data_IF_106949694735
#
_entry.id   IF_106949694735
#
_cell.length_a   1.000
_cell.length_b   1.000
_cell.length_c   1.000
_cell.angle_alpha   90.00
_cell.angle_beta   90.00
_cell.angle_gamma   90.00
#
_symmetry.space_group_name_H-M   'P 1'
#
loop_
_entity.id
_entity.type
_entity.pdbx_description
1 polymer ?
#
# COMPACT_ATOMS: atom_id res chain seq x y z
N UNK A 1 12.73 -10.12 -62.57
CA UNK A 1 13.64 -10.17 -61.35
C UNK A 1 12.89 -9.13 -60.40
N UNK A 2 11.49 -10.10 -59.32
CA UNK A 2 11.78 -11.21 -58.56
C UNK A 2 10.68 -12.05 -58.57
N UNK A 3 10.32 -13.41 -58.48
CA UNK A 3 9.75 -14.23 -58.84
C UNK A 3 8.55 -14.56 -57.48
N UNK A 4 6.93 -14.56 -57.93
CA UNK A 4 6.15 -14.84 -57.33
C UNK A 4 6.19 -16.26 -56.56
N UNK A 5 5.66 -16.26 -55.33
CA UNK A 5 4.76 -17.95 -55.53
C UNK A 5 4.74 -18.25 -53.85
N UNK A 6 3.39 -18.68 -53.18
CA UNK A 6 2.03 -18.61 -53.18
C UNK A 6 1.81 -20.58 -52.58
N UNK A 7 1.45 -20.28 -52.04
CA UNK A 7 0.85 -21.96 -51.69
C UNK A 7 1.09 -23.08 -50.76
N UNK A 8 0.38 -23.22 -49.37
CA UNK A 8 -0.49 -24.09 -49.47
C UNK A 8 -0.61 -25.21 -50.07
N UNK A 9 -0.58 -26.49 -48.68
CA UNK A 9 -1.04 -27.53 -48.45
C UNK A 9 -0.10 -29.10 -48.53
N UNK A 10 -0.92 -29.85 -46.79
CA UNK A 10 -0.91 -31.02 -46.84
C UNK A 10 0.57 -32.20 -47.11
N UNK A 11 0.45 -32.86 -45.89
CA UNK A 11 0.05 -34.87 -45.92
C UNK A 11 0.68 -34.68 -44.37
N UNK A 12 0.24 -34.95 -43.51
CA UNK A 12 -0.64 -36.78 -43.39
C UNK A 12 0.70 -37.59 -42.97
N UNK A 13 0.02 -38.26 -41.85
CA UNK A 13 1.17 -39.78 -41.36
C UNK A 13 2.27 -40.10 -40.92
N UNK A 14 2.85 -41.21 -40.80
CA UNK A 14 2.22 -42.14 -38.95
C UNK A 14 3.29 -42.89 -39.12
N UNK A 15 3.95 -42.99 -38.24
CA UNK A 15 5.30 -43.56 -37.84
C UNK A 15 4.69 -43.78 -36.46
N UNK A 16 4.11 -45.63 -36.00
CA UNK A 16 4.60 -46.25 -35.23
C UNK A 16 5.61 -46.93 -35.43
N UNK A 17 6.32 -46.89 -34.08
CA UNK A 17 7.60 -47.31 -33.63
C UNK A 17 8.29 -47.41 -32.58
N UNK A 18 8.00 -48.86 -31.86
CA UNK A 18 8.34 -49.39 -30.79
C UNK A 18 9.26 -48.84 -29.49
N UNK A 19 8.75 -49.28 -28.23
CA UNK A 19 8.87 -48.88 -27.25
C UNK A 19 11.05 -49.37 -27.52
N UNK A 20 11.53 -48.74 -26.06
CA UNK A 20 12.83 -48.71 -25.63
C UNK A 20 13.42 -48.02 -24.63
N UNK A 21 13.67 -48.78 -23.79
CA UNK A 21 13.34 -48.77 -22.30
C UNK A 21 15.12 -47.57 -22.05
N UNK A 22 14.67 -46.75 -21.00
CA UNK A 22 15.92 -46.50 -20.15
C UNK A 22 16.97 -45.32 -20.59
N UNK A 23 17.40 -44.13 -19.72
CA UNK A 23 18.44 -43.48 -19.37
C UNK A 23 17.87 -42.04 -20.11
N UNK A 24 17.28 -40.88 -19.65
CA UNK A 24 17.70 -39.60 -19.58
C UNK A 24 16.19 -38.61 -19.35
N UNK A 25 16.88 -37.75 -18.41
CA UNK A 25 16.40 -36.26 -18.14
C UNK A 25 15.01 -35.59 -19.42
N UNK A 26 14.42 -35.05 -18.34
CA UNK A 26 13.38 -34.26 -18.55
C UNK A 26 11.65 -34.97 -19.14
N UNK A 27 11.19 -35.31 -17.92
CA UNK A 27 9.82 -35.80 -17.77
C UNK A 27 9.12 -34.06 -17.05
N UNK A 28 8.58 -33.08 -17.99
CA UNK A 28 7.82 -31.72 -17.65
C UNK A 28 7.29 -32.14 -16.69
N UNK A 29 7.49 -31.66 -15.40
CA UNK A 29 6.43 -31.06 -14.66
C UNK A 29 5.47 -30.43 -15.15
N UNK A 30 4.15 -30.56 -15.11
CA UNK A 30 2.81 -29.80 -15.24
C UNK A 30 2.98 -28.69 -13.96
N UNK A 31 3.28 -27.64 -14.73
CA UNK A 31 3.14 -26.17 -14.16
C UNK A 31 1.28 -26.23 -13.60
N UNK A 32 1.62 -26.80 -12.21
CA UNK A 32 0.16 -26.15 -11.38
C UNK A 32 0.37 -24.50 -11.52
N UNK A 33 -0.54 -23.71 -11.77
CA UNK A 33 0.16 -22.57 -11.77
C UNK A 33 -0.32 -22.37 -9.74
N UNK A 34 0.92 -21.91 -9.27
CA UNK A 34 1.14 -21.94 -8.29
C UNK A 34 -0.35 -21.41 -7.26
N UNK A 35 -0.28 -21.98 -6.21
CA UNK A 35 -0.66 -21.41 -5.10
C UNK A 35 -0.21 -20.10 -4.71
N UNK A 36 0.34 -19.55 -5.04
CA UNK A 36 1.09 -18.36 -5.53
C UNK A 36 0.34 -16.87 -6.80
N UNK A 37 -0.58 -17.02 -6.55
CA UNK A 37 -1.84 -16.05 -6.93
C UNK A 37 -2.14 -15.91 -5.07
N UNK A 38 -1.21 -14.71 -4.27
CA UNK A 38 -1.33 -14.43 -3.03
C UNK A 38 -3.01 -13.92 -3.37
N UNK A 39 -3.68 -14.45 -2.02
CA UNK A 39 -4.38 -13.46 -1.46
C UNK A 39 -4.26 -12.19 -1.22
N UNK A 40 -3.72 -11.33 -2.93
CA UNK A 40 -3.79 -9.77 -2.34
C UNK A 40 -5.45 -9.46 -1.55
N UNK A 41 -4.75 -10.10 -0.03
CA UNK A 41 -6.14 -9.64 0.84
C UNK A 41 -6.41 -8.37 0.44
N UNK A 42 -8.14 -8.60 0.01
CA UNK A 42 -9.16 -8.24 -0.47
C UNK A 42 -9.24 -7.63 1.34
N UNK A 43 -8.88 -7.04 1.86
CA UNK A 43 -8.99 -6.43 3.15
C UNK A 43 -10.16 -5.66 2.76
N UNK A 44 -11.13 -5.74 3.25
CA UNK A 44 -12.54 -5.28 3.25
C UNK A 44 -12.34 -4.18 4.32
N UNK A 45 -12.38 -2.82 4.13
CA UNK A 45 -11.79 -1.66 4.95
C UNK A 45 -13.39 -1.31 5.38
N UNK A 46 -14.30 -1.58 4.73
CA UNK A 46 -15.86 -0.63 4.71
C UNK A 46 -16.36 -1.66 6.56
N UNK A 47 -15.86 -0.99 7.61
CA UNK A 47 -16.38 -2.08 8.40
C UNK A 47 -14.96 -2.04 9.16
N UNK A 48 -13.54 -1.80 9.08
CA UNK A 48 -12.70 -2.85 10.03
C UNK A 48 -12.30 -2.91 11.22
N UNK A 49 -12.72 -4.18 11.34
CA UNK A 49 -11.91 -4.48 13.34
C UNK A 49 -10.85 -4.67 13.31
N UNK A 50 -9.98 -4.07 13.72
CA UNK A 50 -8.43 -3.28 14.02
C UNK A 50 -7.72 -4.68 14.66
N UNK A 51 -8.25 -5.34 15.56
CA UNK A 51 -7.38 -6.05 16.65
C UNK A 51 -6.17 -6.07 16.79
N UNK A 52 -4.89 -6.78 16.97
CA UNK A 52 -3.68 -6.67 17.35
C UNK A 52 -2.82 -6.83 15.42
N UNK A 53 -3.61 -5.99 14.94
CA UNK A 53 -2.71 -5.72 13.64
C UNK A 53 -1.96 -4.46 13.49
N UNK A 54 -1.14 -4.96 12.85
CA UNK A 54 -0.62 -3.20 12.34
C UNK A 54 -1.88 -2.53 11.79
N UNK A 55 -1.29 -0.77 12.21
CA UNK A 55 -2.01 0.10 11.15
C UNK A 55 -1.72 0.20 10.11
N UNK A 56 -2.34 -0.17 8.83
CA UNK A 56 -1.54 0.07 7.66
C UNK A 56 -1.73 1.59 6.96
N UNK A 57 -1.01 2.43 6.60
CA UNK A 57 -0.94 3.78 5.85
C UNK A 57 -0.04 3.37 4.93
N UNK A 58 -0.50 4.44 4.04
CA UNK A 58 0.04 4.46 2.56
C UNK A 58 1.35 5.38 3.02
N UNK A 59 2.82 5.47 2.39
CA UNK A 59 3.66 6.43 2.63
C UNK A 59 4.02 8.05 3.34
N UNK A 60 2.36 8.83 2.85
CA UNK A 60 2.26 10.03 3.17
C UNK A 60 1.02 10.00 3.83
N UNK A 61 0.64 9.10 4.72
CA UNK A 61 0.07 9.14 5.87
C UNK A 61 0.62 9.33 7.51
N UNK A 62 1.68 9.12 7.41
CA UNK A 62 2.45 8.84 9.13
C UNK A 62 2.63 10.24 9.30
N UNK A 63 2.97 11.07 8.74
CA UNK A 63 2.74 13.25 9.35
C UNK A 63 1.24 12.99 9.34
N UNK A 64 0.53 12.53 8.80
CA UNK A 64 -1.01 13.08 9.34
C UNK A 64 -1.54 12.67 10.00
N UNK A 65 -1.07 11.36 10.59
CA UNK A 65 -1.43 10.23 12.05
C UNK A 65 -1.21 11.74 12.83
N UNK A 66 0.33 11.69 12.88
CA UNK A 66 1.41 13.01 14.01
C UNK A 66 0.51 14.13 13.64
N UNK A 67 0.26 15.11 12.87
CA UNK A 67 -0.77 16.20 12.99
C UNK A 67 -2.15 15.87 13.80
N UNK A 68 -3.01 14.87 13.37
CA UNK A 68 -4.17 14.52 13.74
C UNK A 68 -4.07 13.90 15.26
N UNK A 69 -3.20 13.24 15.77
CA UNK A 69 -2.83 13.24 17.22
C UNK A 69 -2.56 14.57 18.07
N UNK A 70 -1.73 15.33 17.30
CA UNK A 70 -1.83 16.76 18.04
C UNK A 70 -2.66 18.01 17.74
N UNK A 71 -3.54 17.61 17.38
CA UNK A 71 -4.79 18.32 17.28
C UNK A 71 -6.44 17.21 17.87
N UNK A 72 -6.14 16.02 18.15
CA UNK A 72 -6.93 15.20 18.83
C UNK A 72 -7.94 15.53 19.94
N UNK A 73 -7.66 16.86 20.49
CA UNK A 73 -8.64 17.33 21.35
C UNK A 73 -10.48 18.07 20.61
N UNK A 74 -11.38 17.57 20.60
CA UNK A 74 -12.43 17.93 20.15
C UNK A 74 -12.36 16.97 18.71
N UNK A 75 -11.22 15.99 18.36
CA UNK A 75 -11.51 15.69 17.16
C UNK A 75 -12.66 14.57 16.72
N UNK A 76 -13.82 15.63 16.16
CA UNK A 76 -14.79 14.33 15.56
C UNK A 76 -14.36 13.70 14.07
N UNK A 77 -13.72 12.81 13.39
CA UNK A 77 -13.82 12.36 12.24
C UNK A 77 -13.92 10.92 12.20
N UNK A 78 -15.06 10.66 11.56
CA UNK A 78 -14.85 8.82 10.97
C UNK A 78 -13.97 8.36 10.60
N UNK A 79 -12.65 9.53 10.05
CA UNK A 79 -11.38 8.93 9.16
C UNK A 79 -10.51 8.45 9.91
N UNK A 80 -10.34 9.93 10.80
CA UNK A 80 -9.12 9.81 11.94
C UNK A 80 -9.37 9.89 13.32
N UNK A 81 -10.17 10.12 13.77
CA UNK A 81 -10.57 9.72 15.40
C UNK A 81 -10.53 8.31 15.70
N UNK A 82 -10.73 7.10 15.03
CA UNK A 82 -10.55 5.61 15.45
C UNK A 82 -8.57 5.42 15.33
N UNK A 83 -8.08 5.90 14.34
CA UNK A 83 -6.81 5.77 14.10
C UNK A 83 -6.16 6.33 15.08
N UNK A 84 -6.31 7.42 15.50
CA UNK A 84 -5.78 8.40 16.91
C UNK A 84 -5.87 7.91 18.01
N UNK A 85 -7.37 7.29 18.37
CA UNK A 85 -7.82 6.14 19.25
C UNK A 85 -6.90 5.20 19.08
N UNK A 86 -6.20 4.07 18.07
CA UNK A 86 -5.01 3.29 18.53
C UNK A 86 -3.80 3.86 18.87
N UNK A 87 -3.29 5.04 18.22
CA UNK A 87 -2.09 5.80 18.77
C UNK A 87 -2.50 6.01 20.35
N UNK A 88 -3.05 6.35 20.92
CA UNK A 88 -3.95 6.66 21.96
C UNK A 88 -3.62 5.30 22.88
N UNK A 89 -4.26 4.05 22.89
CA UNK A 89 -4.71 3.15 23.43
C UNK A 89 -3.52 1.92 23.61
N UNK A 90 -2.85 1.92 22.16
CA UNK A 90 -1.64 0.35 21.67
C UNK A 90 -0.36 1.12 22.01
N UNK A 91 0.46 1.14 23.31
CA UNK A 91 1.33 1.51 23.31
C UNK A 91 2.60 0.98 22.21
N UNK A 92 2.81 -0.18 21.43
CA UNK A 92 3.28 -0.76 21.13
C UNK A 92 2.83 -0.96 19.29
N UNK A 93 1.57 -0.14 19.00
CA UNK A 93 0.83 -0.05 17.49
C UNK A 93 2.00 0.00 16.89
N UNK A 94 2.11 -0.69 15.77
CA UNK A 94 3.02 -0.81 14.45
C UNK A 94 2.39 -0.54 13.69
N UNK A 95 3.10 0.21 12.50
CA UNK A 95 2.60 1.02 11.55
C UNK A 95 3.21 0.33 9.92
N UNK A 96 2.20 -0.30 9.10
CA UNK A 96 3.52 -0.98 7.83
C UNK A 96 2.75 0.16 6.81
N UNK A 97 3.69 0.17 6.23
CA UNK A 97 3.56 0.75 4.84
C UNK A 97 3.29 -0.04 3.69
N UNK A 98 1.90 0.64 3.07
CA UNK A 98 1.25 -0.26 2.00
C UNK A 98 1.11 1.09 0.99
N UNK A 99 1.32 0.08 -0.14
CA UNK A 99 0.78 0.65 -2.02
C UNK A 99 -0.47 1.39 -2.01
N UNK A 100 -1.50 0.95 -1.61
CA UNK A 100 -3.03 0.99 -2.03
C UNK A 100 -3.94 1.98 -1.40
N UNK A 101 -5.03 2.02 -0.92
CA UNK A 101 -6.00 2.35 0.08
C UNK A 101 -5.25 2.08 1.16
N UNK A 102 -5.56 2.47 2.20
CA UNK A 102 -5.20 2.39 3.78
C UNK A 102 -6.22 2.58 4.61
N UNK A 103 -5.77 2.51 6.10
CA UNK A 103 -7.10 2.35 7.16
C UNK A 103 -7.71 3.83 7.14
N UNK A 104 -6.96 5.07 6.47
CA UNK A 104 -7.70 6.41 6.64
C UNK A 104 -8.04 6.49 5.37
N UNK A 105 -8.28 5.55 4.41
CA UNK A 105 -9.15 5.34 3.43
C UNK A 105 -10.42 4.44 3.59
N UNK A 106 -10.04 3.53 4.71
CA UNK A 106 -11.31 2.89 5.07
C UNK A 106 -12.67 3.60 5.65
N UNK A 107 -12.08 4.73 6.89
CA UNK A 107 -13.43 5.50 7.15
C UNK A 107 -13.79 7.04 6.17
N UNK A 108 -13.10 6.32 4.92
CA UNK A 108 -13.50 7.53 3.97
C UNK A 108 -14.82 7.78 3.28
N UNK A 109 -16.32 8.45 3.56
CA UNK A 109 -17.27 7.87 2.73
C UNK A 109 -16.94 8.15 0.96
N UNK A 110 -15.89 8.06 0.12
CA UNK A 110 -15.54 8.55 -1.25
C UNK A 110 -15.23 6.98 -1.70
N UNK A 111 -14.68 5.87 -0.50
CA UNK A 111 -13.83 4.80 -0.85
C UNK A 111 -15.47 3.87 -1.39
N UNK A 112 -15.39 3.56 -2.52
CA UNK A 112 -16.52 2.46 -3.01
C UNK A 112 -15.39 1.12 -3.64
N UNK A 113 -16.73 -0.29 -3.42
CA UNK A 113 -16.12 -1.07 -4.11
C UNK A 113 -15.96 -1.52 -5.46
N UNK A 114 -15.05 -1.70 -6.40
CA UNK A 114 -14.33 -1.91 -7.65
C UNK A 114 -13.79 -2.96 -7.86
N UNK A 115 -14.24 -3.80 -8.81
CA UNK A 115 -13.26 -4.84 -8.70
C UNK A 115 -12.02 -4.36 -9.67
N UNK A 116 -11.87 -3.39 -10.72
CA UNK A 116 -11.20 -2.94 -11.53
C UNK A 116 -10.17 -1.76 -10.68
N UNK A 117 -10.53 -1.40 -9.23
CA UNK A 117 -10.29 0.09 -8.93
C UNK A 117 -8.66 0.07 -8.54
N UNK A 118 -7.83 1.43 -7.84
CA UNK A 118 -7.16 1.68 -8.45
C UNK A 118 -6.73 2.90 -7.75
N UNK A 119 -5.70 3.03 -6.74
CA UNK A 119 -4.62 4.20 -5.99
C UNK A 119 -4.13 3.69 -5.17
N UNK A 120 -3.10 2.46 -5.63
CA UNK A 120 -2.78 1.45 -6.42
C UNK A 120 -3.31 0.02 -5.86
N UNK A 121 -4.07 -0.35 -6.04
CA UNK A 121 -4.49 -1.87 -5.54
C UNK A 121 -6.04 -2.14 -6.41
N UNK A 122 -6.33 -3.54 -6.38
CA UNK A 122 -7.36 -4.25 -6.90
C UNK A 122 -8.56 -3.83 -5.83
N UNK A 123 -9.91 -3.82 -6.02
CA UNK A 123 -10.87 -4.05 -4.91
C UNK A 123 -11.48 -3.07 -4.74
N UNK A 124 -10.93 -1.78 -4.79
CA UNK A 124 -11.84 -0.51 -4.54
C UNK A 124 -11.31 0.67 -5.53
N UNK A 125 -12.11 1.81 -5.33
CA UNK A 125 -11.79 2.92 -5.86
C UNK A 125 -12.16 4.20 -5.17
N UNK A 126 -12.16 5.62 -5.38
CA UNK A 126 -12.55 6.35 -4.76
C UNK A 126 -12.36 7.95 -6.12
N UNK A 127 -13.33 8.65 -5.71
CA UNK A 127 -13.33 9.64 -6.72
C UNK A 127 -11.66 10.65 -6.67
N UNK A 128 -11.36 10.74 -5.94
CA UNK A 128 -9.74 11.34 -6.24
C UNK A 128 -8.93 10.29 -7.11
N UNK A 129 -9.32 9.24 -7.20
CA UNK A 129 -8.57 8.09 -7.91
C UNK A 129 -8.78 8.28 -9.36
N UNK A 130 -9.60 8.93 -10.03
CA UNK A 130 -9.83 9.65 -11.27
C UNK A 130 -9.89 10.38 -11.93
N UNK A 131 -9.00 11.55 -11.19
CA UNK A 131 -8.12 12.89 -11.44
C UNK A 131 -6.94 11.97 -11.77
N UNK A 132 -6.15 12.48 -12.89
CA UNK A 132 -5.05 12.18 -13.38
C UNK A 132 -3.82 13.26 -12.37
N UNK A 133 -4.36 14.27 -12.27
CA UNK A 133 -3.66 15.22 -11.41
C UNK A 133 -3.19 14.51 -10.26
N UNK A 134 -4.27 14.18 -9.54
CA UNK A 134 -4.00 13.69 -7.80
C UNK A 134 -3.47 12.30 -7.86
N UNK A 135 -3.59 11.93 -8.87
CA UNK A 135 -2.92 10.43 -8.88
C UNK A 135 -1.00 10.36 -9.15
N UNK A 136 -0.97 11.79 -10.08
CA UNK A 136 0.66 11.72 -10.07
C UNK A 136 1.57 12.65 -8.50
N UNK A 137 0.72 13.79 -7.91
CA UNK A 137 0.96 14.28 -7.18
C UNK A 137 0.65 13.20 -5.96
N UNK A 138 -0.12 12.30 -5.27
CA UNK A 138 0.09 11.12 -4.54
C UNK A 138 1.29 9.96 -4.70
N UNK A 139 1.50 9.82 -6.41
CA UNK A 139 2.64 9.00 -6.51
C UNK A 139 4.05 9.81 -6.20
N UNK A 140 3.86 10.73 -6.75
CA UNK A 140 5.36 11.98 -6.14
C UNK A 140 5.82 11.48 -5.05
N UNK A 141 4.34 12.32 -3.94
CA UNK A 141 4.64 12.15 -2.55
C UNK A 141 4.95 11.14 -1.90
N UNK A 142 4.37 9.74 -2.42
CA UNK A 142 4.57 8.82 -1.46
C UNK A 142 6.28 8.29 -1.80
N UNK A 143 6.64 8.66 -3.23
CA UNK A 143 8.08 8.50 -3.76
C UNK A 143 9.36 9.36 -2.82
N UNK A 144 8.65 10.50 -2.62
CA UNK A 144 9.73 11.53 -1.72
C UNK A 144 9.75 11.08 -0.37
N UNK A 145 8.42 10.83 0.09
CA UNK A 145 8.28 10.19 1.58
C UNK A 145 9.03 8.59 1.91
N UNK A 146 8.77 8.13 1.49
CA UNK A 146 9.63 7.02 1.35
C UNK A 146 11.37 7.00 1.07
N UNK A 147 11.62 8.05 0.39
CA UNK A 147 12.91 7.96 0.11
C UNK A 147 13.51 8.88 1.52
N UNK A 148 12.52 9.89 1.65
CA UNK A 148 12.81 10.99 3.42
C UNK A 148 12.88 9.96 4.31
N UNK A 149 12.21 8.37 4.83
CA UNK A 149 12.11 7.37 5.58
C UNK A 149 13.58 6.09 5.57
N UNK A 150 13.62 6.02 4.31
CA UNK A 150 14.35 5.15 4.13
C UNK A 150 13.59 3.67 3.81
N UNK A 151 12.63 4.11 3.97
CA UNK A 151 11.06 2.92 3.44
C UNK A 151 11.01 2.20 2.07
N UNK A 152 10.29 1.25 2.68
CA UNK A 152 9.83 0.16 0.86
C UNK A 152 8.25 -0.34 0.95
N UNK A 153 7.45 -0.42 0.73
CA UNK A 153 6.60 -1.11 0.74
C UNK A 153 6.66 -2.13 1.15
N UNK A 154 5.76 -2.50 2.62
CA UNK A 154 5.55 -3.45 3.38
C UNK A 154 6.39 -3.51 4.59
N UNK A 155 7.08 -2.19 4.22
CA UNK A 155 8.12 -1.91 5.58
C UNK A 155 6.96 -2.05 7.15
N UNK A 156 7.59 -2.62 8.08
CA UNK A 156 6.84 -2.40 9.18
C UNK A 156 7.63 -1.80 10.39
N UNK A 157 7.53 -1.12 11.32
CA UNK A 157 7.92 -0.29 12.14
C UNK A 157 7.07 0.03 13.38
N UNK A 158 7.55 0.05 14.65
CA UNK A 158 6.57 0.72 15.76
C UNK A 158 6.54 2.04 15.78
N UNK A 159 5.37 2.32 15.94
CA UNK A 159 5.34 3.97 16.07
C UNK A 159 6.09 5.01 16.96
N UNK A 160 6.41 4.21 18.03
CA UNK A 160 7.43 5.04 18.78
C UNK A 160 8.86 5.08 18.12
N UNK A 161 9.16 4.11 17.07
CA UNK A 161 10.34 4.35 16.40
C UNK A 161 10.14 5.02 15.21
N UNK A 162 8.67 5.45 14.32
CA UNK A 162 8.76 6.25 13.96
C UNK A 162 8.65 7.89 13.93
N UNK A 163 8.49 8.25 14.94
CA UNK A 163 8.38 9.50 15.64
C UNK A 163 9.32 10.08 15.29
N UNK A 164 10.64 9.66 16.19
CA UNK A 164 11.85 10.40 15.94
C UNK A 164 12.53 10.36 14.69
N UNK A 165 12.11 9.25 13.42
CA UNK A 165 12.58 9.43 11.92
C UNK A 165 12.06 10.58 11.78
N UNK A 166 10.27 10.60 11.89
CA UNK A 166 9.84 11.52 11.08
C UNK A 166 10.40 12.59 11.47
N UNK A 167 10.72 13.14 12.82
CA UNK A 167 11.17 14.21 13.80
C UNK A 167 12.40 14.89 13.19
N UNK A 168 13.59 14.01 12.66
CA UNK A 168 14.30 14.02 11.56
C UNK A 168 14.86 14.31 10.57
N UNK A 169 14.19 13.19 9.76
CA UNK A 169 13.66 13.50 8.02
C UNK A 169 12.69 14.53 7.29
N UNK A 170 11.96 14.46 8.45
CA UNK A 170 10.39 15.82 7.95
C UNK A 170 9.94 16.30 8.60
N UNK A 171 10.95 17.42 9.39
CA UNK A 171 10.60 18.72 10.56
C UNK A 171 9.66 19.80 9.86
N UNK A 172 9.45 19.63 8.03
CA UNK A 172 8.61 20.32 7.84
C UNK A 172 7.44 19.95 6.94
N UNK A 173 6.15 19.75 7.05
CA UNK A 173 5.59 19.51 5.97
C UNK A 173 5.35 20.33 4.37
N UNK A 174 5.02 19.69 3.57
CA UNK A 174 4.96 20.19 2.26
C UNK A 174 3.78 20.30 1.62
N UNK A 175 3.30 20.21 0.43
CA UNK A 175 2.44 19.80 -0.11
C UNK A 175 1.70 18.28 -0.59
N UNK A 176 0.87 17.78 -0.21
CA UNK A 176 0.39 16.11 -0.03
C UNK A 176 0.78 15.56 1.33
N UNK A 177 1.27 16.09 2.06
CA UNK A 177 1.46 15.47 3.66
C UNK A 177 1.13 16.44 4.42
N UNK A 178 0.16 17.52 4.48
CA UNK A 178 -0.81 18.75 5.31
C UNK A 178 -0.03 20.31 5.21
N UNK A 179 0.74 20.28 4.50
CA UNK A 179 1.46 21.61 4.10
C UNK A 179 1.73 22.24 5.57
N UNK A 180 1.69 23.75 4.95
CA UNK A 180 2.12 24.66 6.44
C UNK A 180 0.65 24.83 7.34
N UNK A 181 -0.99 24.87 6.84
CA UNK A 181 -1.87 24.52 7.61
C UNK A 181 -1.58 23.44 8.23
N UNK A 182 -1.04 22.53 8.27
CA UNK A 182 -0.99 21.36 9.36
C UNK A 182 0.40 21.25 10.27
N UNK A 183 0.97 22.43 9.84
CA UNK A 183 2.65 22.44 10.84
C UNK A 183 2.84 22.36 12.46
N UNK A 184 1.63 23.10 12.41
CA UNK A 184 1.94 23.62 14.30
C UNK A 184 1.13 22.01 14.39
N UNK A 185 -0.31 21.00 14.12
CA UNK A 185 -0.84 20.49 14.82
C UNK A 185 0.20 19.13 14.68
N UNK A 186 1.25 18.91 13.42
CA UNK A 186 2.29 18.05 13.50
C UNK A 186 3.37 18.11 14.53
N UNK A 187 3.89 19.52 14.85
CA UNK A 187 4.95 20.01 15.63
C UNK A 187 4.45 19.49 17.17
N UNK A 188 2.85 19.71 17.35
CA UNK A 188 2.53 19.53 18.27
C UNK A 188 2.45 17.97 18.73
N UNK A 189 1.95 17.47 17.62
CA UNK A 189 1.94 15.88 17.94
C UNK A 189 3.05 15.39 17.75
N UNK A 190 4.16 15.57 17.66
CA UNK A 190 5.60 15.05 17.91
C UNK A 190 5.91 15.13 19.20
N UNK A 191 5.62 16.61 19.59
CA UNK A 191 6.38 16.43 21.44
C UNK A 191 5.48 15.53 22.24
N UNK A 192 3.75 15.77 21.90
CA UNK A 192 2.99 14.88 22.66
C UNK A 192 3.62 13.52 22.53
N UNK A 193 3.87 12.64 21.27
CA UNK A 193 3.89 11.75 21.13
C UNK A 193 5.50 11.22 21.56
N UNK A 194 6.37 12.21 21.74
CA UNK A 194 7.63 12.14 22.67
C UNK A 194 7.75 11.65 23.93
N UNK A 195 6.78 12.92 24.27
CA UNK A 195 6.74 12.47 26.16
C UNK A 195 5.85 11.81 26.45
N UNK A 196 4.92 11.38 25.48
CA UNK A 196 3.90 9.70 25.30
C UNK A 196 5.09 8.16 25.90
N UNK A 197 5.73 8.58 24.73
CA UNK A 197 6.92 7.16 24.30
C UNK A 197 8.12 7.53 25.37
N UNK A 198 8.57 8.39 25.86
CA UNK A 198 9.46 8.25 26.53
C UNK A 198 10.70 8.83 26.45
N UNK A 199 11.37 9.13 24.86
CA UNK A 199 12.20 9.33 23.71
C UNK A 199 13.04 10.48 23.98
#
# INVERSE_FOLDING_TARGET
>A
MKTTLSRRRLLISSGCGVLGLIGGSAAGRAFSPGQTAIQRLLIDRSGAKWGNRPMFLRPYHPPYIVAYYGRREGLNSAKWSPLISRVANEPDLRVRIIEAFDDACAGCPKLEADPMGSVWGVGHTCSSAKDPAMVEMVTRTNKRILGELGFFFGAEMRLKDLVPLLQKQVPRLYQGIGGAESQADYEKGLRDLVERYGL
#
